data_IF_279965754218
#
_entry.id   IF_279965754218
#
_cell.length_a   1.000
_cell.length_b   1.000
_cell.length_c   1.000
_cell.angle_alpha   90.00
_cell.angle_beta   90.00
_cell.angle_gamma   90.00
#
_symmetry.space_group_name_H-M   'P 1'
#
loop_
_entity.id
_entity.type
_entity.pdbx_description
1 polymer ?
#
# COMPACT_ATOMS: atom_id res chain seq x y z
N UNK A 1 -14.26 17.60 13.45
CA UNK A 1 -13.67 17.88 12.34
C UNK A 1 -13.35 19.59 12.04
N UNK A 2 -12.08 20.05 11.67
CA UNK A 2 -12.03 21.37 11.30
C UNK A 2 -12.48 21.70 10.00
N UNK A 3 -12.73 23.17 9.84
CA UNK A 3 -13.12 23.80 8.88
C UNK A 3 -11.93 24.58 8.07
N UNK A 4 -11.35 23.82 6.98
CA UNK A 4 -10.41 24.46 6.16
C UNK A 4 -11.58 25.91 5.73
N UNK A 5 -10.09 26.73 5.48
CA UNK A 5 -10.29 28.06 5.16
C UNK A 5 -11.17 28.07 3.51
N UNK A 6 -11.85 28.66 3.07
CA UNK A 6 -12.49 28.73 1.71
C UNK A 6 -11.52 29.07 0.93
N UNK A 7 -10.81 28.00 -0.20
CA UNK A 7 -9.71 28.29 -0.73
C UNK A 7 -8.74 27.74 -1.10
N UNK A 8 -8.59 27.61 0.57
CA UNK A 8 -7.30 26.32 0.98
C UNK A 8 -6.77 25.22 -0.02
N UNK A 9 -5.73 25.06 -0.28
CA UNK A 9 -5.80 24.01 -1.12
C UNK A 9 -4.23 23.44 -0.15
N UNK A 10 -4.69 22.12 0.01
CA UNK A 10 -3.81 21.07 0.54
C UNK A 10 -2.77 20.71 -0.83
N UNK A 11 -1.28 20.77 -0.26
CA UNK A 11 -0.11 20.59 -1.03
C UNK A 11 0.84 19.93 -1.03
N UNK A 12 1.44 18.66 -1.71
CA UNK A 12 2.39 17.90 -0.93
C UNK A 12 3.80 18.90 -0.87
N UNK A 13 4.35 18.33 0.53
CA UNK A 13 5.51 18.78 0.52
C UNK A 13 6.60 18.55 -0.41
N UNK A 14 7.88 19.09 -0.80
CA UNK A 14 8.67 18.49 -1.76
C UNK A 14 9.97 18.27 -0.67
N UNK A 15 10.07 16.75 -0.83
CA UNK A 15 11.17 16.02 -0.25
C UNK A 15 12.20 16.05 -1.20
N UNK A 16 13.47 16.32 -0.56
CA UNK A 16 15.06 16.41 -1.16
C UNK A 16 15.47 14.90 -1.25
N UNK A 17 15.23 13.93 -2.15
CA UNK A 17 16.25 12.41 -2.13
C UNK A 17 17.58 12.46 -1.59
N UNK A 18 18.37 12.93 -2.12
CA UNK A 18 19.23 13.16 -1.28
C UNK A 18 19.32 14.85 -0.32
N UNK A 19 19.63 14.54 0.83
CA UNK A 19 19.46 15.76 1.81
C UNK A 19 20.37 17.27 1.38
N UNK A 20 19.63 18.23 1.24
CA UNK A 20 20.20 19.30 0.93
C UNK A 20 21.07 19.74 2.02
N UNK A 21 21.51 19.31 3.56
CA UNK A 21 22.28 20.03 4.11
C UNK A 21 23.76 19.08 3.55
N UNK A 22 23.70 17.72 3.24
CA UNK A 22 24.84 16.97 2.28
C UNK A 22 25.07 17.34 0.84
N UNK A 23 23.67 17.73 0.43
CA UNK A 23 24.43 18.05 -0.99
C UNK A 23 23.47 19.04 -1.72
N UNK A 24 24.14 20.31 -1.09
CA UNK A 24 23.41 21.32 -1.92
C UNK A 24 23.18 21.63 -3.03
N UNK A 25 24.40 21.45 -3.95
CA UNK A 25 24.19 21.38 -5.10
C UNK A 25 23.06 20.99 -5.98
N UNK A 26 22.74 19.60 -5.28
CA UNK A 26 21.50 18.82 -6.07
C UNK A 26 19.75 19.77 -5.50
N UNK A 27 20.05 20.73 -4.49
CA UNK A 27 19.03 20.96 -3.86
C UNK A 27 17.96 22.22 -4.78
N UNK A 28 18.53 22.38 -6.11
CA UNK A 28 17.83 22.60 -7.44
C UNK A 28 17.25 21.93 -8.17
N UNK A 29 17.75 20.61 -8.40
CA UNK A 29 17.37 19.55 -9.28
C UNK A 29 16.31 19.12 -9.05
N UNK A 30 15.09 19.00 -10.30
CA UNK A 30 13.67 18.61 -10.58
C UNK A 30 13.65 17.25 -9.69
N UNK A 31 14.72 16.34 -10.64
CA UNK A 31 14.73 14.47 -10.07
C UNK A 31 15.68 14.43 -8.70
N UNK A 32 15.63 15.61 -8.32
CA UNK A 32 15.75 15.23 -6.28
C UNK A 32 14.99 15.80 -5.79
N UNK A 33 13.13 15.97 -6.66
CA UNK A 33 12.46 16.62 -5.57
C UNK A 33 11.63 15.90 -5.37
N UNK A 34 11.09 15.16 -4.09
CA UNK A 34 9.81 13.93 -4.21
C UNK A 34 8.68 14.63 -3.19
N UNK A 35 7.67 14.61 -4.49
CA UNK A 35 6.28 15.05 -4.20
C UNK A 35 6.17 13.89 -2.37
N UNK A 36 6.10 14.50 -1.44
CA UNK A 36 5.86 13.46 0.40
C UNK A 36 5.24 14.10 0.99
N UNK A 37 4.69 13.42 2.24
CA UNK A 37 3.84 14.06 2.93
C UNK A 37 5.09 14.99 3.88
N UNK A 38 4.01 15.98 4.65
CA UNK A 38 5.17 16.60 5.45
C UNK A 38 5.57 16.00 6.65
N UNK A 39 5.04 14.65 7.21
CA UNK A 39 5.59 13.55 8.25
C UNK A 39 6.88 12.93 7.50
N UNK A 40 6.43 12.47 6.64
CA UNK A 40 6.93 11.37 5.96
C UNK A 40 8.56 12.30 5.59
N UNK A 41 8.16 13.76 5.00
CA UNK A 41 9.45 14.63 4.70
C UNK A 41 10.50 14.77 6.16
N UNK A 42 9.59 15.11 6.86
CA UNK A 42 9.88 15.94 8.33
C UNK A 42 9.86 14.87 9.47
N UNK A 43 9.30 14.28 10.02
CA UNK A 43 9.72 13.45 11.16
C UNK A 43 10.34 11.84 10.81
N UNK A 44 10.08 11.14 9.50
CA UNK A 44 11.00 10.26 9.28
C UNK A 44 12.04 10.31 8.45
N UNK A 45 12.16 10.59 7.70
CA UNK A 45 13.33 11.04 6.91
C UNK A 45 14.42 12.11 7.32
N UNK A 46 13.70 13.52 7.44
CA UNK A 46 14.39 14.17 7.92
C UNK A 46 16.13 14.77 6.78
N UNK A 47 17.03 14.84 7.87
CA UNK A 47 18.41 15.11 7.28
C UNK A 47 18.93 13.59 7.14
N UNK A 48 18.24 12.51 7.51
CA UNK A 48 19.49 11.24 7.35
C UNK A 48 19.40 11.00 5.34
N UNK A 49 20.82 10.12 5.41
CA UNK A 49 21.48 10.59 4.47
C UNK A 49 21.21 9.54 3.42
N UNK A 50 20.46 9.68 2.88
CA UNK A 50 19.83 8.92 1.78
C UNK A 50 21.38 9.51 0.33
N UNK A 51 21.23 7.99 -0.58
CA UNK A 51 21.86 7.27 -1.26
C UNK A 51 21.04 6.89 -2.37
N UNK A 52 21.42 6.51 -3.93
CA UNK A 52 21.04 5.60 -4.63
C UNK A 52 21.33 4.46 -4.65
N UNK A 53 22.70 4.26 -3.87
CA UNK A 53 23.34 2.61 -3.07
C UNK A 53 22.23 2.27 -1.95
N UNK A 54 21.81 2.96 -1.11
CA UNK A 54 21.36 2.29 0.01
C UNK A 54 19.99 2.69 0.17
N UNK A 55 19.46 3.39 -1.29
CA UNK A 55 17.96 3.45 -0.69
C UNK A 55 17.47 3.50 -2.12
N UNK A 56 16.05 3.21 -2.38
CA UNK A 56 15.24 3.37 -3.75
C UNK A 56 14.95 4.65 -3.76
N UNK A 57 14.82 5.25 -4.95
CA UNK A 57 14.28 6.28 -5.62
C UNK A 57 13.19 6.17 -6.39
N UNK A 58 11.89 6.93 -6.29
CA UNK A 58 10.81 6.90 -6.49
C UNK A 58 10.61 6.75 -8.08
N UNK A 59 11.85 7.70 -8.80
CA UNK A 59 11.87 7.98 -10.22
C UNK A 59 12.71 6.78 -10.87
N UNK A 60 13.13 5.90 -10.17
CA UNK A 60 13.58 4.69 -10.85
C UNK A 60 12.64 3.67 -11.61
N UNK A 61 12.88 3.71 -13.06
CA UNK A 61 11.89 3.16 -13.71
C UNK A 61 11.89 1.63 -13.67
N UNK A 62 13.38 1.04 -13.36
CA UNK A 62 13.40 -0.26 -13.17
C UNK A 62 13.03 -1.21 -12.40
N UNK A 63 12.47 -0.35 -11.22
CA UNK A 63 12.29 -1.05 -9.83
C UNK A 63 11.31 -2.30 -10.01
N UNK A 64 11.59 -3.94 -9.56
CA UNK A 64 11.12 -5.15 -9.42
C UNK A 64 9.79 -4.40 -8.58
N UNK A 65 8.43 -4.44 -9.06
CA UNK A 65 7.37 -4.21 -8.36
C UNK A 65 6.80 -5.19 -7.42
N UNK A 66 7.71 -6.48 -7.47
CA UNK A 66 7.33 -7.54 -6.38
C UNK A 66 9.10 -7.71 -5.38
N UNK A 67 9.15 -6.64 -4.99
CA UNK A 67 10.54 -6.72 -3.63
C UNK A 67 9.88 -6.95 -2.63
N UNK A 68 8.71 -6.50 -2.37
CA UNK A 68 7.69 -7.07 -0.56
C UNK A 68 6.26 -7.24 -1.12
N UNK A 69 5.53 -7.88 -0.80
CA UNK A 69 4.05 -8.13 -0.43
C UNK A 69 3.59 -7.59 0.78
N UNK A 70 2.59 -6.92 1.12
CA UNK A 70 1.83 -6.90 2.32
C UNK A 70 1.35 -8.54 2.28
N UNK A 71 1.20 -9.05 3.70
CA UNK A 71 0.99 -10.27 4.37
C UNK A 71 0.05 -9.42 5.68
N UNK A 72 -0.90 -11.25 6.11
CA UNK A 72 -1.76 -10.70 7.23
C UNK A 72 -1.13 -12.05 8.20
N UNK A 73 -1.33 -12.08 9.68
CA UNK A 73 -1.26 -12.91 11.04
C UNK A 73 -2.63 -12.68 11.75
N UNK A 74 -3.53 -13.72 11.64
CA UNK A 74 -4.27 -13.56 12.67
C UNK A 74 -3.86 -14.35 13.67
N UNK A 75 -4.44 -13.71 14.82
CA UNK A 75 -4.23 -14.35 16.38
C UNK A 75 -4.93 -15.68 16.32
N UNK A 76 -6.18 -15.52 15.88
CA UNK A 76 -7.26 -17.10 16.18
C UNK A 76 -8.08 -16.83 14.88
N UNK A 77 -8.96 -17.51 15.11
CA UNK A 77 -10.50 -17.46 13.89
C UNK A 77 -11.37 -16.81 14.01
N UNK A 78 -11.45 -15.61 14.94
CA UNK A 78 -12.11 -15.01 14.74
C UNK A 78 -11.33 -13.45 13.90
N UNK A 79 -10.58 -13.43 14.21
CA UNK A 79 -9.41 -12.52 13.08
C UNK A 79 -9.28 -12.96 11.91
N UNK A 80 -8.74 -14.38 11.10
CA UNK A 80 -8.99 -15.00 10.57
C UNK A 80 -9.73 -14.91 9.54
N UNK A 81 -11.11 -14.75 10.13
CA UNK A 81 -12.37 -14.42 9.06
C UNK A 81 -12.36 -13.11 9.13
N UNK A 82 -11.77 -12.02 9.70
CA UNK A 82 -12.18 -10.78 10.21
C UNK A 82 -13.09 -10.50 10.36
N UNK A 83 -13.52 -11.01 11.78
CA UNK A 83 -14.35 -10.77 12.61
C UNK A 83 -13.77 -9.62 13.99
N UNK A 84 -12.37 -9.72 14.27
CA UNK A 84 -11.84 -9.01 15.58
C UNK A 84 -10.54 -8.32 14.70
N UNK A 85 -10.96 -6.91 14.25
CA UNK A 85 -9.47 -6.43 13.48
C UNK A 85 -8.33 -6.30 14.25
N UNK A 86 -7.99 -6.07 15.65
CA UNK A 86 -7.15 -6.10 16.92
C UNK A 86 -6.41 -7.38 16.82
N UNK A 87 -7.04 -8.15 17.03
CA UNK A 87 -6.18 -9.99 17.16
C UNK A 87 -5.61 -10.42 15.80
N UNK A 88 -5.27 -9.23 14.80
CA UNK A 88 -4.88 -9.29 13.16
C UNK A 88 -3.55 -8.21 13.00
N UNK A 89 -2.29 -9.00 12.69
CA UNK A 89 -1.26 -8.27 12.06
C UNK A 89 -1.51 -7.71 10.41
N UNK A 90 -0.77 -7.23 10.31
CA UNK A 90 -0.12 -6.70 9.02
C UNK A 90 1.36 -6.73 8.75
N UNK A 91 1.88 -7.54 7.99
CA UNK A 91 3.19 -8.22 7.68
C UNK A 91 4.01 -7.94 6.43
N UNK A 92 4.49 -7.65 5.99
CA UNK A 92 5.83 -7.15 5.05
C UNK A 92 6.43 -8.50 4.94
N UNK A 93 6.54 -9.37 3.75
CA UNK A 93 7.06 -10.41 3.51
C UNK A 93 8.05 -9.74 2.40
N UNK A 94 9.35 -9.85 2.52
CA UNK A 94 10.56 -9.27 1.71
C UNK A 94 11.23 -10.40 1.16
N UNK A 95 11.11 -10.21 -0.76
CA UNK A 95 12.27 -11.17 -1.45
C UNK A 95 13.66 -10.73 -1.28
N UNK A 96 14.13 -11.29 -0.16
CA UNK A 96 15.28 -11.04 0.07
C UNK A 96 16.79 -11.48 -0.98
N UNK A 97 16.15 -12.21 -1.74
CA UNK A 97 17.43 -12.68 -3.17
C UNK A 97 16.98 -11.41 -3.94
N UNK A 98 16.31 -10.95 -4.07
CA UNK A 98 16.43 -9.16 -5.03
C UNK A 98 17.24 -8.31 -5.22
N UNK A 99 17.42 -8.11 -6.12
CA UNK A 99 18.91 -7.10 -5.97
C UNK A 99 19.00 -6.04 -4.76
N UNK A 100 17.95 -5.01 -5.11
CA UNK A 100 17.40 -4.08 -4.42
C UNK A 100 16.60 -4.25 -3.03
N UNK A 101 16.44 -5.83 -2.48
CA UNK A 101 15.45 -5.57 -1.12
C UNK A 101 16.56 -4.85 -0.11
N UNK A 102 17.82 -4.87 -0.26
CA UNK A 102 18.56 -4.51 0.83
C UNK A 102 17.71 -2.74 0.87
N UNK A 103 17.83 -2.01 -0.61
CA UNK A 103 17.56 -0.55 -0.50
C UNK A 103 15.79 -0.49 0.09
N UNK A 104 15.07 -1.52 -0.44
CA UNK A 104 13.77 -1.82 0.35
C UNK A 104 13.61 -1.25 1.12
N UNK A 105 14.66 -2.59 1.96
CA UNK A 105 14.32 -2.52 3.80
C UNK A 105 14.75 -1.22 4.54
N UNK A 106 15.62 -1.12 4.04
CA UNK A 106 16.33 0.84 4.09
C UNK A 106 14.71 1.49 4.19
N UNK A 107 14.54 1.97 3.19
CA UNK A 107 13.49 2.73 3.03
C UNK A 107 11.76 2.52 3.63
N UNK A 108 12.01 1.21 4.11
CA UNK A 108 10.75 0.52 5.04
C UNK A 108 10.95 1.19 6.27
N UNK A 109 12.33 1.12 6.88
CA UNK A 109 12.68 1.22 7.83
C UNK A 109 13.17 2.16 8.55
N UNK A 110 13.19 3.24 7.54
CA UNK A 110 12.99 4.72 8.06
C UNK A 110 11.24 5.53 7.82
N UNK A 111 10.76 4.81 7.07
CA UNK A 111 9.24 5.14 7.00
C UNK A 111 8.40 4.56 7.81
N UNK A 112 9.11 3.39 9.01
CA UNK A 112 8.12 2.41 9.66
C UNK A 112 7.29 2.30 9.20
N UNK A 113 7.20 1.66 7.99
CA UNK A 113 6.07 1.33 7.13
C UNK A 113 5.68 0.30 7.31
N UNK A 114 6.27 -0.94 8.49
CA UNK A 114 5.81 -1.85 8.81
C UNK A 114 4.83 -1.53 10.27
N UNK A 115 5.21 -0.94 10.90
CA UNK A 115 4.22 0.41 12.36
C UNK A 115 3.11 1.03 11.47
N UNK A 116 3.45 1.92 10.36
CA UNK A 116 2.62 2.83 10.02
C UNK A 116 0.72 1.93 9.77
N UNK A 117 1.18 0.67 8.77
CA UNK A 117 0.43 -0.17 8.24
C UNK A 117 -0.39 -1.13 9.47
N UNK A 118 0.18 -1.47 10.79
CA UNK A 118 -0.55 -1.99 11.68
C UNK A 118 -1.84 -0.92 12.01
N UNK A 119 -1.96 0.53 11.49
CA UNK A 119 -3.49 1.13 11.82
C UNK A 119 -4.13 0.71 10.85
N UNK A 120 -4.34 -0.38 10.12
CA UNK A 120 -4.96 -0.62 8.89
C UNK A 120 -5.60 -2.04 8.91
N UNK A 121 -5.10 -2.52 10.28
CA UNK A 121 -5.65 -4.16 10.37
C UNK A 121 -7.43 -3.93 10.17
N UNK A 122 -8.08 -3.21 10.29
CA UNK A 122 -9.89 -2.80 9.86
C UNK A 122 -9.35 -2.99 8.23
N UNK A 123 -8.72 -2.61 7.64
CA UNK A 123 -8.59 -2.17 5.93
C UNK A 123 -8.51 -4.17 5.77
N UNK A 124 -7.50 -4.93 6.04
CA UNK A 124 -7.50 -6.26 6.30
C UNK A 124 -8.57 -7.31 6.59
N UNK A 125 -8.92 -6.94 7.74
CA UNK A 125 -10.45 -7.62 8.13
C UNK A 125 -11.63 -7.00 7.29
N UNK A 126 -11.87 -6.06 6.78
CA UNK A 126 -13.36 -5.61 6.05
C UNK A 126 -12.87 -6.48 4.58
N UNK A 127 -11.17 -6.84 4.03
CA UNK A 127 -11.56 -7.98 3.14
C UNK A 127 -11.75 -9.12 3.23
N UNK A 128 -11.03 -9.91 4.22
CA UNK A 128 -11.35 -10.96 4.90
C UNK A 128 -12.83 -11.39 4.83
N UNK A 129 -13.67 -10.36 5.70
CA UNK A 129 -14.97 -10.61 5.95
C UNK A 129 -15.60 -10.84 4.61
N UNK A 130 -15.53 -9.92 3.34
CA UNK A 130 -15.81 -9.63 2.41
C UNK A 130 -15.44 -11.06 1.52
N UNK A 131 -14.38 -11.61 1.70
CA UNK A 131 -13.86 -12.94 0.99
C UNK A 131 -14.80 -14.16 1.53
N UNK A 132 -14.80 -14.07 2.81
CA UNK A 132 -15.98 -15.17 3.45
C UNK A 132 -17.00 -15.36 3.02
N UNK A 133 -17.86 -13.84 2.98
CA UNK A 133 -19.01 -13.76 2.54
C UNK A 133 -19.98 -13.92 1.15
N UNK A 134 -18.64 -13.23 0.15
CA UNK A 134 -18.85 -12.95 -0.96
C UNK A 134 -17.97 -14.47 -1.54
N UNK A 135 -18.49 -15.66 -1.57
CA UNK A 135 -17.54 -16.57 -1.81
C UNK A 135 -18.17 -16.79 -3.73
N UNK A 136 -17.97 -17.76 -4.17
CA UNK A 136 -17.70 -17.76 -5.76
C UNK A 136 -19.61 -18.16 -5.85
N UNK A 137 -20.17 -18.62 -5.03
CA UNK A 137 -21.46 -19.18 -5.45
C UNK A 137 -22.41 -18.16 -4.86
N UNK A 138 -22.23 -17.11 -3.92
CA UNK A 138 -22.92 -16.11 -3.61
C UNK A 138 -22.42 -14.81 -5.07
N UNK A 139 -21.22 -14.77 -5.33
CA UNK A 139 -20.93 -13.43 -6.55
C UNK A 139 -21.44 -14.33 -7.58
N UNK A 140 -21.90 -15.72 -7.95
CA UNK A 140 -23.12 -15.69 -9.36
C UNK A 140 -24.65 -15.10 -8.95
N UNK A 141 -24.81 -15.70 -7.67
CA UNK A 141 -26.28 -15.59 -6.79
C UNK A 141 -26.50 -13.49 -7.50
N UNK A 142 -25.54 -13.08 -7.38
CA UNK A 142 -25.42 -11.59 -7.00
C UNK A 142 -25.49 -11.18 -8.49
N UNK A 143 -24.36 -11.78 -9.39
CA UNK A 143 -24.96 -11.56 -11.06
C UNK A 143 -26.23 -12.01 -11.56
N UNK A 144 -26.62 -12.82 -11.03
CA UNK A 144 -27.79 -13.80 -12.12
C UNK A 144 -29.14 -12.77 -11.22
N UNK A 145 -28.98 -12.12 -9.87
CA UNK A 145 -30.50 -11.50 -9.50
C UNK A 145 -29.94 -10.46 -10.13
N UNK A 146 -29.30 -9.45 -10.39
CA UNK A 146 -28.59 -8.09 -10.68
C UNK A 146 -28.46 -7.94 -11.94
N UNK A 147 -28.60 -8.99 -13.12
CA UNK A 147 -27.82 -8.61 -14.53
C UNK A 147 -27.88 -7.73 -15.10
N UNK A 148 -28.75 -6.28 -14.94
CA UNK A 148 -28.40 -5.23 -15.81
C UNK A 148 -27.09 -4.13 -14.80
N UNK A 149 -26.69 -4.72 -13.71
CA UNK A 149 -25.58 -4.36 -13.31
C UNK A 149 -24.42 -4.97 -13.16
N UNK A 150 -24.66 -5.98 -13.01
CA UNK A 150 -23.09 -6.55 -13.37
C UNK A 150 -23.27 -7.89 -14.10
N UNK A 151 -22.34 -7.78 -14.93
CA UNK A 151 -22.20 -8.70 -16.10
C UNK A 151 -21.43 -9.91 -16.15
N UNK A 152 -20.59 -10.10 -14.96
CA UNK A 152 -19.35 -10.99 -14.59
C UNK A 152 -19.41 -10.83 -13.16
N UNK A 153 -18.77 -11.77 -12.69
CA UNK A 153 -18.70 -12.11 -10.87
C UNK A 153 -17.18 -11.03 -11.10
N UNK A 154 -16.46 -10.90 -12.23
CA UNK A 154 -15.72 -9.94 -12.03
C UNK A 154 -15.98 -8.51 -11.74
N UNK A 155 -17.15 -8.14 -12.10
CA UNK A 155 -17.76 -6.86 -11.42
C UNK A 155 -17.92 -6.82 -10.39
N UNK A 156 -18.84 -8.13 -9.88
CA UNK A 156 -18.85 -8.15 -8.61
C UNK A 156 -17.80 -7.73 -7.50
N UNK A 157 -16.60 -8.51 -7.58
CA UNK A 157 -15.21 -8.24 -7.18
C UNK A 157 -15.05 -7.11 -6.97
N UNK A 158 -14.83 -6.29 -8.34
CA UNK A 158 -14.27 -5.16 -8.67
C UNK A 158 -15.34 -4.14 -7.38
N UNK A 159 -16.44 -3.85 -7.83
CA UNK A 159 -17.21 -3.28 -6.40
C UNK A 159 -16.84 -3.66 -5.20
N UNK A 160 -16.56 -4.86 -5.29
CA UNK A 160 -16.36 -5.57 -3.53
C UNK A 160 -14.84 -4.87 -3.08
N UNK A 161 -13.90 -5.14 -3.99
CA UNK A 161 -12.64 -4.71 -3.57
C UNK A 161 -12.07 -3.91 -3.67
N UNK A 162 -12.59 -3.08 -4.61
CA UNK A 162 -11.87 -1.32 -5.21
C UNK A 162 -11.00 -1.94 -6.68
N UNK A 163 -9.97 -2.13 -5.77
CA UNK A 163 -8.29 -2.53 -6.21
C UNK A 163 -8.14 -4.16 -6.56
N UNK A 164 -8.70 -4.73 -7.67
CA UNK A 164 -7.80 -5.71 -8.32
C UNK A 164 -7.26 -5.92 -8.81
N UNK A 165 -6.76 -5.03 -9.91
CA UNK A 165 -6.21 -4.87 -10.84
C UNK A 165 -4.63 -4.19 -10.39
N UNK A 166 -3.62 -5.12 -10.79
CA UNK A 166 -1.94 -4.28 -10.55
C UNK A 166 -2.16 -2.98 -11.09
N UNK A 167 -2.42 -2.77 -12.68
CA UNK A 167 -2.13 -1.52 -12.75
C UNK A 167 -3.31 -0.59 -11.99
N UNK A 168 -4.47 -0.62 -11.12
CA UNK A 168 -5.28 0.26 -10.87
C UNK A 168 -4.67 0.73 -8.76
N UNK A 169 -3.38 -0.42 -8.73
CA UNK A 169 -2.77 0.07 -7.50
C UNK A 169 -2.13 1.47 -6.96
N UNK A 170 -1.81 1.83 -8.21
CA UNK A 170 -0.87 2.80 -7.79
C UNK A 170 -1.69 4.54 -8.04
N UNK A 171 -3.00 4.23 -8.03
CA UNK A 171 -4.07 5.05 -8.13
C UNK A 171 -5.00 5.06 -7.16
N UNK A 172 -4.69 4.48 -5.94
CA UNK A 172 -5.70 3.98 -4.80
C UNK A 172 -5.22 4.11 -3.50
N UNK A 173 -6.00 4.13 -2.60
CA UNK A 173 -5.26 4.48 -1.00
C UNK A 173 -5.18 2.84 -0.57
N UNK A 174 -4.09 2.95 -0.26
CA UNK A 174 -3.54 1.24 0.01
C UNK A 174 -3.50 0.44 -0.74
N UNK A 175 -3.78 0.64 -2.16
CA UNK A 175 -3.87 0.03 -2.83
C UNK A 175 -2.82 -1.19 -3.16
N UNK A 176 -1.59 -1.30 -2.84
CA UNK A 176 -0.96 -2.65 -2.56
C UNK A 176 -0.82 -3.43 -2.18
N UNK A 177 -1.23 -2.86 -0.02
CA UNK A 177 -1.66 -3.88 0.69
C UNK A 177 -3.31 -4.48 0.24
N UNK A 178 -4.07 -3.78 -0.49
CA UNK A 178 -5.57 -4.40 -0.77
C UNK A 178 -5.03 -5.13 -1.83
N UNK A 179 -4.52 -4.94 -3.13
CA UNK A 179 -4.13 -5.94 -3.80
C UNK A 179 -3.97 -7.05 -3.58
N UNK A 180 -2.46 -6.96 -2.47
CA UNK A 180 -1.50 -8.20 -1.82
C UNK A 180 -2.68 -8.95 -1.27
N UNK A 181 -3.54 -8.50 -0.60
CA UNK A 181 -3.95 -9.39 0.60
C UNK A 181 -5.15 -10.25 -0.30
N UNK A 182 -6.05 -9.41 -1.25
CA UNK A 182 -6.75 -10.29 -2.22
C UNK A 182 -6.10 -10.96 -3.27
N UNK A 183 -5.08 -10.92 -3.76
CA UNK A 183 -4.76 -12.08 -4.27
C UNK A 183 -4.14 -13.42 -3.66
N UNK A 184 -3.89 -13.23 -2.26
CA UNK A 184 -3.40 -14.24 -1.26
C UNK A 184 -4.49 -15.08 -0.83
N UNK A 185 -5.73 -14.11 -0.96
CA UNK A 185 -6.93 -15.22 -0.46
C UNK A 185 -7.43 -15.83 -2.00
N UNK A 186 -7.18 -15.53 -3.08
CA UNK A 186 -7.51 -16.10 -4.52
C UNK A 186 -6.56 -17.37 -4.59
N UNK A 187 -5.58 -17.37 -3.76
CA UNK A 187 -4.93 -18.97 -3.71
C UNK A 187 -3.87 -18.30 -4.95
N UNK A 188 -3.33 -17.36 -5.43
CA UNK A 188 -2.52 -17.32 -6.32
C UNK A 188 -1.74 -16.60 -5.73
N UNK A 189 -0.91 -17.40 -5.69
CA UNK A 189 0.91 -16.28 -4.92
C UNK A 189 1.18 -15.77 -5.78
N UNK A 190 1.80 -14.17 -5.71
CA UNK A 190 2.16 -13.30 -6.69
C UNK A 190 3.59 -13.65 -6.99
#
# INVERSE_FOLDING_TARGET
>A
MYSGKKGAKTRPDLDYFLPKSLYPYFSMSIYNLIPACKVCNSSFKGQIDFDYEKNINPYEEALDTNLMNFSYLPDDFTSAVGLEPKDLQVVLDYHSEKKDYARLKNNCDIFAIDTLYQNHTDVVSNILKKHYVFNDTYKEIIRTTYPGLFSSTYEVDKMLYETIEKQEVKNAILGKLKYDIKTQLDGTCP
#
